data_IF_859658207780
#
_entry.id   IF_859658207780
#
_cell.length_a   1.000
_cell.length_b   1.000
_cell.length_c   1.000
_cell.angle_alpha   90.00
_cell.angle_beta   90.00
_cell.angle_gamma   90.00
#
_symmetry.space_group_name_H-M   'P 1'
#
loop_
_entity.id
_entity.type
_entity.pdbx_description
1 polymer ?
#
# COMPACT_ATOMS: atom_id res chain seq x y z
N UNK A 1 10.46 -13.23 8.12
CA UNK A 1 11.81 -12.93 8.06
C UNK A 1 12.37 -13.56 6.86
N UNK A 2 12.04 -13.84 5.92
CA UNK A 2 12.21 -14.54 4.61
C UNK A 2 12.31 -13.53 3.70
N UNK A 3 11.81 -12.29 4.26
CA UNK A 3 11.99 -11.02 2.63
C UNK A 3 12.56 -9.79 3.59
N UNK A 4 12.81 -9.69 4.74
CA UNK A 4 13.20 -8.22 5.48
C UNK A 4 14.80 -8.71 5.95
N UNK A 5 15.14 -9.20 5.62
CA UNK A 5 16.74 -9.28 5.77
C UNK A 5 17.38 -10.03 4.56
N UNK A 6 18.64 -9.75 3.84
CA UNK A 6 18.99 -10.24 2.52
C UNK A 6 20.01 -11.59 3.26
N UNK A 7 19.37 -12.33 4.29
CA UNK A 7 19.67 -13.45 5.11
C UNK A 7 18.31 -14.35 5.11
N UNK A 8 18.07 -14.82 4.50
CA UNK A 8 17.13 -16.08 4.76
C UNK A 8 17.85 -17.26 5.76
N UNK A 9 16.46 -17.31 6.88
CA UNK A 9 16.85 -18.88 7.76
C UNK A 9 16.64 -20.02 7.04
N UNK A 10 15.82 -20.05 5.70
CA UNK A 10 15.76 -21.28 5.45
C UNK A 10 15.77 -21.21 3.64
N UNK A 11 16.16 -22.11 2.70
CA UNK A 11 16.62 -22.02 1.89
C UNK A 11 15.14 -22.00 0.80
N UNK A 12 15.09 -21.47 -0.34
CA UNK A 12 14.27 -21.57 -1.51
C UNK A 12 13.64 -22.75 -1.45
N UNK A 13 14.02 -23.72 -1.46
CA UNK A 13 13.38 -25.41 -1.59
C UNK A 13 12.31 -25.86 -0.09
N UNK A 14 13.41 -25.00 0.62
CA UNK A 14 12.29 -25.60 2.13
C UNK A 14 11.63 -24.43 1.99
N UNK A 15 11.46 -23.20 1.60
CA UNK A 15 10.15 -22.66 2.05
C UNK A 15 9.11 -23.36 0.84
N UNK A 16 9.67 -23.61 0.01
CA UNK A 16 8.92 -24.26 -1.44
C UNK A 16 7.65 -25.64 -0.89
N UNK A 17 8.69 -26.25 -0.09
CA UNK A 17 7.82 -27.37 0.98
C UNK A 17 6.95 -27.34 1.68
N UNK A 18 7.73 -25.93 2.82
CA UNK A 18 6.55 -25.30 3.58
C UNK A 18 5.24 -24.75 2.88
N UNK A 19 5.24 -24.36 2.22
CA UNK A 19 4.11 -23.94 1.16
C UNK A 19 3.23 -24.45 0.79
N UNK A 20 3.54 -25.35 0.18
CA UNK A 20 3.03 -27.00 -0.72
C UNK A 20 2.29 -27.46 0.46
N UNK A 21 2.75 -27.59 1.65
CA UNK A 21 2.32 -28.43 2.42
C UNK A 21 1.44 -27.62 3.31
N UNK A 22 1.57 -26.28 3.63
CA UNK A 22 0.17 -24.96 3.84
C UNK A 22 -0.78 -25.29 3.62
N UNK A 23 -0.52 -25.17 1.92
CA UNK A 23 -1.81 -25.39 1.14
C UNK A 23 -2.49 -26.71 0.86
N UNK A 24 -1.96 -27.85 1.30
CA UNK A 24 -2.61 -29.29 1.77
C UNK A 24 -3.74 -29.18 3.04
N UNK A 25 -2.89 -28.79 4.20
CA UNK A 25 -3.46 -28.75 5.38
C UNK A 25 -4.69 -27.93 5.24
N UNK A 26 -4.59 -26.43 4.35
CA UNK A 26 -5.98 -25.69 4.33
C UNK A 26 -6.70 -26.22 3.49
N UNK A 27 -6.46 -27.17 2.51
CA UNK A 27 -7.16 -27.83 1.84
C UNK A 27 -8.37 -28.78 2.46
N UNK A 28 -7.51 -29.83 3.74
CA UNK A 28 -7.83 -30.84 3.98
C UNK A 28 -8.67 -30.30 5.30
N UNK A 29 -7.77 -29.20 5.76
CA UNK A 29 -8.91 -28.80 6.94
C UNK A 29 -9.47 -27.04 6.50
N UNK A 30 -10.25 -26.72 6.03
CA UNK A 30 -10.95 -25.21 5.39
C UNK A 30 -11.31 -24.09 6.71
N UNK A 31 -11.56 -25.04 7.66
CA UNK A 31 -12.06 -23.91 9.06
C UNK A 31 -11.12 -23.48 9.67
N UNK A 32 -9.59 -23.90 9.90
CA UNK A 32 -8.89 -23.70 9.90
C UNK A 32 -8.30 -22.61 9.42
N UNK A 33 -8.48 -22.33 8.23
CA UNK A 33 -7.55 -21.52 7.19
C UNK A 33 -7.97 -20.05 7.76
N UNK A 34 -6.38 -19.08 8.15
CA UNK A 34 -6.81 -18.15 8.56
C UNK A 34 -6.54 -17.35 7.46
N UNK A 35 -7.42 -16.19 7.55
CA UNK A 35 -7.54 -14.97 7.20
C UNK A 35 -6.35 -13.97 6.70
N UNK A 36 -5.32 -14.47 7.23
CA UNK A 36 -3.91 -13.67 6.91
C UNK A 36 -2.57 -14.85 6.36
N UNK A 37 -3.49 -15.98 6.00
CA UNK A 37 -2.33 -17.14 5.49
C UNK A 37 -1.89 -16.33 4.65
N UNK A 38 -0.37 -16.89 4.44
CA UNK A 38 0.83 -16.42 2.75
C UNK A 38 -0.14 -17.08 1.96
N UNK A 39 -1.06 -18.16 1.66
CA UNK A 39 -1.72 -19.14 0.75
C UNK A 39 -2.67 -17.75 0.37
N UNK A 40 -3.11 -16.93 0.98
CA UNK A 40 -3.85 -15.45 0.70
C UNK A 40 -3.17 -14.82 -0.47
N UNK A 41 -1.59 -14.78 -0.47
CA UNK A 41 -1.30 -13.71 -1.23
C UNK A 41 -0.71 -14.13 -2.69
N UNK A 42 -1.05 -15.50 -3.00
CA UNK A 42 -0.82 -15.75 -4.54
C UNK A 42 -1.92 -16.66 -5.33
N UNK A 43 -2.87 -16.98 -3.82
CA UNK A 43 -3.97 -17.94 -4.17
C UNK A 43 -5.36 -17.62 -4.44
N UNK A 44 -5.86 -16.39 -4.76
CA UNK A 44 -6.65 -14.93 -5.07
C UNK A 44 -7.09 -15.42 -6.59
N UNK A 45 -8.26 -15.90 -6.92
CA UNK A 45 -9.11 -16.23 -7.81
C UNK A 45 -9.42 -14.72 -8.75
N UNK A 46 -9.11 -14.72 -9.92
CA UNK A 46 -9.03 -13.19 -10.52
C UNK A 46 -10.64 -13.05 -10.32
N UNK A 47 -10.89 -11.68 -9.72
CA UNK A 47 -11.94 -10.91 -9.51
C UNK A 47 -12.99 -10.92 -11.48
N UNK A 48 -13.99 -10.49 -11.14
CA UNK A 48 -14.88 -10.08 -12.06
C UNK A 48 -15.03 -8.76 -12.60
N UNK A 49 -14.65 -7.73 -11.43
CA UNK A 49 -14.88 -6.23 -11.37
C UNK A 49 -14.06 -5.97 -10.14
N UNK A 50 -13.64 -4.61 -10.21
CA UNK A 50 -13.10 -4.07 -9.18
C UNK A 50 -14.38 -2.86 -8.43
N UNK A 51 -14.83 -3.37 -7.04
CA UNK A 51 -15.53 -2.95 -6.31
C UNK A 51 -15.31 -1.84 -5.74
N UNK A 52 -16.42 -0.50 -5.75
CA UNK A 52 -16.17 0.65 -5.27
C UNK A 52 -15.95 0.23 -3.74
N UNK A 53 -14.95 1.30 -3.19
CA UNK A 53 -14.09 1.51 -1.85
C UNK A 53 -14.22 2.80 -1.62
N UNK A 54 -15.35 3.00 0.08
CA UNK A 54 -15.55 4.33 0.39
C UNK A 54 -14.27 4.60 1.12
N UNK A 55 -14.08 5.91 1.51
CA UNK A 55 -13.09 6.09 2.29
C UNK A 55 -13.61 6.48 3.60
N UNK A 56 -13.15 6.11 4.78
CA UNK A 56 -13.75 6.81 6.28
C UNK A 56 -13.54 8.06 5.76
N UNK A 57 -12.27 8.78 6.04
CA UNK A 57 -12.05 10.36 5.70
C UNK A 57 -11.00 10.48 4.46
N UNK A 58 -11.79 11.55 3.71
CA UNK A 58 -11.23 12.00 2.50
C UNK A 58 -9.78 11.82 2.51
N UNK A 59 -9.78 11.23 0.96
CA UNK A 59 -8.28 11.18 0.58
C UNK A 59 -8.12 12.63 0.00
N UNK A 60 -7.39 13.63 0.17
CA UNK A 60 -6.95 14.90 0.16
C UNK A 60 -5.90 14.68 -1.19
N UNK A 61 -6.22 15.86 -2.29
CA UNK A 61 -5.30 16.27 -3.16
C UNK A 61 -4.19 17.41 -2.67
N UNK A 62 -2.96 17.36 -2.88
CA UNK A 62 -2.01 18.14 -1.96
C UNK A 62 -1.89 19.65 -3.28
N UNK A 63 -1.92 20.61 -2.84
CA UNK A 63 -1.57 21.88 -3.84
C UNK A 63 0.07 21.60 -4.28
N UNK A 64 0.30 22.15 -5.18
CA UNK A 64 1.86 22.60 -5.45
C UNK A 64 2.02 23.78 -5.14
N UNK A 65 3.43 23.45 -5.13
CA UNK A 65 4.12 25.23 -4.95
C UNK A 65 5.37 25.44 -5.57
N UNK A 66 5.42 26.15 -7.09
CA UNK A 66 6.58 26.65 -8.25
C UNK A 66 7.58 27.11 -7.17
N UNK A 67 7.51 28.36 -6.37
CA UNK A 67 8.66 29.29 -5.97
C UNK A 67 7.86 29.39 -4.32
N UNK A 68 8.78 30.22 -3.79
CA UNK A 68 8.96 30.59 -2.45
C UNK A 68 8.05 31.63 -2.17
N UNK A 69 7.17 32.37 -2.86
CA UNK A 69 5.73 32.87 -2.44
C UNK A 69 4.58 32.24 -2.91
N UNK A 70 4.88 30.90 -3.45
CA UNK A 70 3.97 29.70 -3.49
C UNK A 70 3.93 28.98 -1.85
N UNK A 71 4.83 29.02 -1.54
CA UNK A 71 5.10 28.57 -0.32
C UNK A 71 4.90 29.67 0.63
N UNK A 72 5.07 30.92 0.97
CA UNK A 72 4.65 32.19 1.58
C UNK A 72 3.31 32.21 2.06
N UNK A 73 3.11 32.14 0.70
CA UNK A 73 1.42 32.41 0.86
C UNK A 73 0.61 30.75 1.28
N UNK A 74 0.98 29.54 1.23
CA UNK A 74 0.87 28.82 1.96
C UNK A 74 0.95 28.65 3.47
N UNK A 75 1.85 29.59 3.93
CA UNK A 75 1.86 29.48 5.59
C UNK A 75 0.85 30.68 5.61
N UNK A 76 0.35 31.78 5.01
CA UNK A 76 -0.27 33.14 5.21
C UNK A 76 -1.92 32.28 5.59
N UNK A 77 -2.12 31.58 4.53
CA UNK A 77 -3.48 30.83 4.51
C UNK A 77 -3.52 29.69 5.65
N UNK A 78 -2.46 28.88 5.81
CA UNK A 78 -2.58 28.09 7.11
C UNK A 78 -2.81 28.99 8.35
N UNK A 79 -2.24 29.92 8.79
CA UNK A 79 -2.02 30.83 10.20
C UNK A 79 -3.22 31.50 9.97
N UNK A 80 -3.69 32.15 8.90
CA UNK A 80 -5.21 32.47 8.74
C UNK A 80 -6.10 31.68 9.05
N UNK A 81 -5.80 30.55 9.01
CA UNK A 81 -7.26 29.30 9.56
C UNK A 81 -7.08 28.96 10.83
N UNK A 82 -5.91 28.57 11.60
CA UNK A 82 -5.59 28.39 12.59
C UNK A 82 -6.14 29.68 13.73
N UNK A 83 -6.03 30.76 12.93
CA UNK A 83 -6.06 32.21 13.74
C UNK A 83 -4.59 32.37 14.86
N UNK A 84 -3.38 31.83 14.65
CA UNK A 84 -2.55 32.01 15.41
C UNK A 84 -1.37 32.59 14.95
N UNK A 85 -0.44 33.26 15.94
CA UNK A 85 0.69 34.08 15.44
C UNK A 85 2.00 33.02 16.20
N UNK A 86 1.91 31.81 15.94
CA UNK A 86 2.70 30.54 16.46
C UNK A 86 3.77 30.35 14.92
N UNK A 87 4.89 30.48 15.39
CA UNK A 87 6.19 29.38 14.60
C UNK A 87 5.89 28.06 14.59
N UNK A 88 6.06 27.49 13.15
CA UNK A 88 5.62 25.77 13.03
C UNK A 88 6.83 25.12 12.65
N UNK A 89 6.74 23.84 13.15
CA UNK A 89 7.83 23.03 12.40
C UNK A 89 7.13 22.50 11.13
N UNK A 90 7.99 22.24 10.07
CA UNK A 90 7.42 21.69 9.10
C UNK A 90 8.41 20.07 9.52
N UNK A 91 7.63 19.18 8.72
CA UNK A 91 8.00 17.81 8.41
C UNK A 91 8.23 17.80 6.92
N UNK A 92 9.28 17.78 5.92
CA UNK A 92 9.67 17.20 4.63
C UNK A 92 9.81 16.26 4.28
N UNK A 93 8.64 15.41 3.46
CA UNK A 93 9.12 14.17 2.96
C UNK A 93 9.17 14.21 1.51
N UNK A 94 9.53 13.48 0.69
CA UNK A 94 9.36 12.89 -0.85
C UNK A 94 8.30 12.59 -1.23
N UNK A 95 8.08 13.50 -2.12
CA UNK A 95 6.35 13.20 -3.20
C UNK A 95 6.79 11.83 -4.02
N UNK A 96 5.95 11.00 -3.59
CA UNK A 96 6.66 9.66 -4.21
C UNK A 96 5.39 9.56 -5.46
N UNK A 97 5.44 8.98 -6.45
CA UNK A 97 5.18 9.11 -7.93
C UNK A 97 5.03 8.26 -8.19
N UNK A 98 3.17 7.89 -7.88
CA UNK A 98 2.96 6.50 -8.24
C UNK A 98 1.07 6.39 -8.01
N UNK A 99 0.45 5.63 -7.56
CA UNK A 99 -0.70 5.40 -7.26
C UNK A 99 -0.93 5.53 -6.04
N UNK A 100 -1.96 6.56 -5.50
CA UNK A 100 -2.34 6.30 -4.15
C UNK A 100 -3.14 5.67 -3.41
N UNK A 101 -2.53 5.03 -1.91
CA UNK A 101 -3.46 3.69 -1.56
C UNK A 101 -3.83 4.24 -0.32
N UNK A 102 -5.05 3.36 0.41
CA UNK A 102 -5.69 2.90 1.69
C UNK A 102 -5.54 1.74 2.08
N UNK A 103 -4.45 1.13 3.44
CA UNK A 103 -4.64 0.17 3.42
C UNK A 103 -5.06 0.13 4.63
N UNK A 104 -6.65 -0.73 4.95
CA UNK A 104 -7.30 -1.02 6.29
C UNK A 104 -6.57 -2.38 6.90
N UNK A 105 -6.76 -1.87 8.03
CA UNK A 105 -6.38 -3.12 9.03
C UNK A 105 -7.16 -3.15 10.27
N UNK A 106 -7.95 -4.42 10.55
CA UNK A 106 -8.35 -4.51 10.98
C UNK A 106 -8.43 -5.74 12.53
N UNK A 107 -8.00 -5.16 13.74
CA UNK A 107 -7.44 -5.92 14.89
C UNK A 107 -5.89 -6.43 14.32
N UNK A 108 -5.21 -5.46 13.82
CA UNK A 108 -4.06 -5.31 12.87
C UNK A 108 -3.96 -6.51 11.87
N UNK A 109 -5.01 -6.94 11.22
CA UNK A 109 -4.96 -7.53 9.71
C UNK A 109 -5.76 -7.10 8.90
N UNK A 110 -4.61 -6.94 7.81
CA UNK A 110 -5.28 -6.43 6.37
C UNK A 110 -6.19 -7.19 5.96
N UNK A 111 -7.43 -6.06 5.82
CA UNK A 111 -8.99 -7.01 5.80
C UNK A 111 -9.11 -6.32 4.04
N UNK A 112 -8.85 -4.74 4.46
CA UNK A 112 -9.19 -4.36 2.71
C UNK A 112 -8.39 -3.13 2.52
N UNK A 113 -7.75 -3.14 1.10
CA UNK A 113 -7.11 -2.04 0.33
C UNK A 113 -8.01 -1.08 -1.15
N UNK A 114 -7.81 0.36 -0.96
CA UNK A 114 -8.50 0.83 -1.85
C UNK A 114 -7.51 1.98 -2.63
N UNK A 115 -7.93 2.36 -3.54
CA UNK A 115 -7.27 3.08 -4.76
C UNK A 115 -8.02 4.62 -3.78
N UNK A 116 -7.42 6.24 -4.01
CA UNK A 116 -7.85 6.95 -3.77
C UNK A 116 -8.97 7.40 -4.61
N UNK A 117 -9.05 7.03 -6.01
CA UNK A 117 -10.24 7.50 -7.06
C UNK A 117 -10.66 9.05 -6.70
N UNK A 118 -11.79 9.44 -6.61
CA UNK A 118 -11.64 10.81 -6.14
C UNK A 118 -11.69 11.58 -5.22
N UNK A 119 -11.32 10.65 -4.23
CA UNK A 119 -11.12 11.23 -2.63
C UNK A 119 -12.02 10.67 -1.71
N UNK A 120 -13.01 10.55 -1.84
CA UNK A 120 -14.15 10.03 -1.47
C UNK A 120 -14.62 8.23 -1.58
N UNK A 121 -14.68 7.76 -3.02
CA UNK A 121 -14.28 6.73 -3.36
C UNK A 121 -13.67 6.40 -4.48
N UNK A 122 -12.59 4.74 -4.29
CA UNK A 122 -11.47 4.38 -5.35
C UNK A 122 -12.37 3.34 -5.59
N UNK A 123 -11.45 2.46 -5.95
CA UNK A 123 -11.36 1.02 -6.41
C UNK A 123 -10.85 0.21 -4.98
N UNK A 124 -12.00 -1.02 -4.69
CA UNK A 124 -11.02 -1.71 -4.37
C UNK A 124 -10.11 -2.81 -5.00
N UNK A 125 -8.65 -2.80 -4.35
CA UNK A 125 -7.82 -3.67 -4.56
C UNK A 125 -7.08 -4.20 -4.03
N UNK A 126 -7.74 -5.10 -3.40
CA UNK A 126 -6.80 -5.92 -1.84
C UNK A 126 -6.35 -7.04 -2.10
N UNK A 127 -7.06 -8.05 -3.26
CA UNK A 127 -6.52 -8.95 -3.84
C UNK A 127 -5.48 -9.02 -4.54
N UNK A 128 -4.88 -7.78 -5.41
CA UNK A 128 -3.44 -6.67 -6.18
C UNK A 128 -2.31 -6.59 -4.66
N UNK A 129 -3.47 -6.07 -3.77
CA UNK A 129 -2.31 -5.39 -2.48
C UNK A 129 -1.73 -6.17 -1.74
N UNK A 130 -2.22 -7.39 -1.48
CA UNK A 130 -2.29 -8.67 -0.85
C UNK A 130 -1.10 -9.63 -1.66
N UNK A 131 -0.87 -9.29 -3.16
CA UNK A 131 0.37 -9.82 -3.49
C UNK A 131 1.91 -9.28 -3.40
N UNK A 132 1.39 -8.05 -2.55
CA UNK A 132 3.02 -7.15 -2.67
C UNK A 132 3.85 -7.83 -1.24
N UNK A 133 5.27 -8.04 -1.38
CA UNK A 133 5.67 -8.43 -0.01
C UNK A 133 6.12 -7.69 0.54
N UNK A 134 6.35 -6.41 0.55
CA UNK A 134 6.58 -5.26 1.66
C UNK A 134 5.28 -5.10 2.40
N UNK A 135 4.39 -5.09 2.18
CA UNK A 135 2.82 -4.97 2.89
C UNK A 135 2.75 -5.72 3.42
N UNK A 136 2.37 -5.97 5.18
CA UNK A 136 2.21 -7.12 6.14
C UNK A 136 0.42 -7.32 5.81
N UNK A 137 0.53 -8.82 5.94
CA UNK A 137 -1.01 -9.07 6.06
C UNK A 137 -1.23 -9.28 7.55
N UNK A 138 -0.20 -9.17 8.43
CA UNK A 138 -0.49 -8.40 10.10
C UNK A 138 0.45 -7.64 10.47
N UNK A 139 0.32 -6.66 11.34
CA UNK A 139 0.91 -5.57 11.51
C UNK A 139 1.94 -6.39 12.62
N UNK A 140 2.84 -5.72 13.38
CA UNK A 140 4.07 -6.76 13.89
C UNK A 140 3.04 -5.99 15.71
N UNK A 141 2.91 -6.59 17.02
CA UNK A 141 3.21 -6.58 17.89
C UNK A 141 4.53 -5.92 18.55
N UNK A 142 4.23 -4.93 19.35
CA UNK A 142 4.87 -4.40 20.22
C UNK A 142 4.64 -4.41 21.42
N UNK A 143 5.43 -4.49 22.23
CA UNK A 143 4.87 -4.54 23.98
C UNK A 143 4.68 -3.13 24.02
N UNK A 144 4.59 -1.67 23.57
CA UNK A 144 3.42 -0.48 24.18
C UNK A 144 2.68 -0.25 23.01
N UNK A 145 2.42 -1.38 22.04
CA UNK A 145 1.31 -0.60 21.18
C UNK A 145 0.35 -1.77 21.36
N UNK A 146 -1.22 -1.45 21.32
CA UNK A 146 -2.40 -2.07 21.08
C UNK A 146 -2.64 -2.15 19.97
N UNK A 147 -2.91 -3.21 18.66
CA UNK A 147 -3.72 -2.55 17.75
C UNK A 147 -5.02 -2.09 17.94
N UNK A 148 -5.35 -1.04 17.62
CA UNK A 148 -7.10 -0.14 17.59
C UNK A 148 -7.56 -1.34 16.54
N UNK A 149 -8.80 -1.19 17.05
CA UNK A 149 -9.48 -1.98 16.14
C UNK A 149 -9.87 -1.91 14.82
N UNK A 150 -9.73 -0.82 14.15
CA UNK A 150 -9.30 -0.29 13.12
C UNK A 150 -8.65 0.65 12.74
N UNK A 151 -7.13 0.64 11.74
CA UNK A 151 -6.79 1.74 10.89
C UNK A 151 -6.39 1.73 9.75
N UNK A 152 -6.64 3.15 9.32
CA UNK A 152 -6.34 3.01 7.58
C UNK A 152 -4.71 3.68 7.41
N UNK A 153 -4.14 3.17 6.70
CA UNK A 153 -2.73 3.53 6.81
C UNK A 153 -2.50 3.98 5.17
N UNK A 154 -2.61 5.35 5.08
CA UNK A 154 -1.87 5.85 3.79
C UNK A 154 -0.76 5.82 3.40
N UNK A 155 -0.60 5.31 1.81
CA UNK A 155 0.89 5.17 0.86
C UNK A 155 0.71 5.80 -0.53
N UNK A 156 1.54 5.59 -1.34
CA UNK A 156 1.63 5.40 -2.49
C UNK A 156 2.35 3.96 -3.24
N UNK A 157 2.02 3.17 -3.97
CA UNK A 157 2.95 2.00 -4.17
C UNK A 157 3.07 2.82 -6.32
N UNK A 158 3.91 2.60 -6.19
CA UNK A 158 5.41 2.45 -7.11
C UNK A 158 6.28 1.79 -7.83
N UNK A 159 7.01 2.29 -8.67
CA UNK A 159 7.90 1.49 -9.31
C UNK A 159 9.06 1.99 -9.49
N UNK A 160 10.50 1.58 -9.06
CA UNK A 160 11.53 2.57 -9.33
C UNK A 160 11.92 2.58 -10.70
N UNK A 161 12.76 3.46 -11.14
CA UNK A 161 12.66 4.01 -12.63
C UNK A 161 13.23 2.94 -13.12
N UNK A 162 14.51 2.19 -12.33
CA UNK A 162 15.04 1.09 -13.20
C UNK A 162 13.95 0.06 -13.91
N UNK A 163 13.41 -0.72 -12.63
CA UNK A 163 12.30 -1.42 -13.21
C UNK A 163 11.22 -1.58 -14.09
N UNK A 164 10.84 0.15 -13.92
CA UNK A 164 10.01 0.07 -15.14
C UNK A 164 10.82 0.02 -16.26
N UNK A 165 11.73 1.01 -16.62
CA UNK A 165 12.64 0.44 -18.02
C UNK A 165 12.55 -0.87 -18.15
N UNK A 166 13.01 -1.67 -17.54
CA UNK A 166 13.52 -2.73 -18.03
C UNK A 166 12.06 -3.92 -18.81
N UNK A 167 11.32 -3.25 -17.88
CA UNK A 167 10.03 -3.88 -18.33
C UNK A 167 9.43 -3.83 -19.65
N UNK A 168 9.49 -2.09 -19.47
CA UNK A 168 8.92 -1.65 -20.58
C UNK A 168 9.64 -1.73 -21.83
N UNK A 169 11.07 -2.17 -21.75
CA UNK A 169 11.80 -2.61 -22.65
C UNK A 169 11.71 -4.22 -23.83
N UNK A 170 11.28 -4.95 -22.38
CA UNK A 170 10.64 -6.30 -22.45
C UNK A 170 8.93 -6.57 -23.05
N UNK A 171 8.60 -5.33 -22.69
CA UNK A 171 6.96 -5.29 -22.96
C UNK A 171 7.16 -4.82 -24.73
N UNK A 172 8.11 -4.28 -24.94
CA UNK A 172 7.91 -3.46 -26.14
C UNK A 172 8.89 -4.47 -27.48
N UNK A 173 10.05 -5.29 -26.99
CA UNK A 173 10.48 -6.67 -27.75
C UNK A 173 9.31 -7.93 -27.97
N UNK A 174 8.50 -7.96 -26.74
CA UNK A 174 7.20 -8.99 -26.72
C UNK A 174 5.87 -8.48 -27.48
N UNK A 175 5.88 -7.21 -27.93
CA UNK A 175 4.95 -6.68 -28.95
C UNK A 175 3.73 -6.17 -27.99
N UNK A 176 4.13 -6.15 -26.60
CA UNK A 176 3.17 -5.80 -25.72
C UNK A 176 3.10 -4.53 -25.88
N UNK A 177 1.66 -3.85 -25.44
CA UNK A 177 1.36 -2.35 -24.83
C UNK A 177 2.31 -1.97 -23.38
N UNK A 178 3.49 -0.75 -24.19
CA UNK A 178 4.30 -0.22 -22.70
C UNK A 178 3.31 0.79 -22.64
N UNK A 179 3.95 0.81 -21.28
CA UNK A 179 3.48 2.61 -20.60
C UNK A 179 3.95 3.33 -20.72
N UNK A 180 3.65 4.64 -20.12
CA UNK A 180 3.86 5.94 -20.80
C UNK A 180 4.71 6.78 -19.57
N UNK A 181 4.55 6.28 -18.18
CA UNK A 181 5.68 6.45 -17.30
C UNK A 181 5.61 5.60 -15.89
N UNK A 182 6.03 5.60 -14.94
CA UNK A 182 5.92 4.98 -14.00
C UNK A 182 4.50 4.91 -13.14
N UNK A 183 3.97 5.95 -13.03
CA UNK A 183 3.13 5.69 -12.42
C UNK A 183 2.05 5.52 -13.14
N UNK A 184 1.53 5.57 -14.45
CA UNK A 184 0.86 4.43 -15.14
C UNK A 184 0.86 3.00 -15.51
N UNK A 185 2.49 2.92 -15.11
CA UNK A 185 2.11 1.30 -14.87
C UNK A 185 2.08 0.98 -13.45
N UNK A 186 2.06 1.76 -12.10
CA UNK A 186 1.90 1.59 -11.23
C UNK A 186 0.48 1.06 -11.04
N UNK A 187 -0.53 2.55 -11.44
CA UNK A 187 -1.72 2.49 -11.73
C UNK A 187 -2.75 1.22 -12.42
N UNK A 188 -2.31 0.77 -13.42
CA UNK A 188 -2.38 -0.31 -14.14
C UNK A 188 -2.14 -1.58 -14.01
N UNK A 189 -1.07 -1.65 -12.54
CA UNK A 189 -0.85 -2.78 -12.51
C UNK A 189 -1.80 -2.97 -10.98
N UNK A 190 -2.24 -2.25 -10.83
CA UNK A 190 -3.10 -2.35 -9.35
C UNK A 190 -4.54 -2.53 -9.59
N UNK A 191 -4.86 -2.23 -10.45
CA UNK A 191 -5.97 -2.38 -11.32
C UNK A 191 -6.52 -3.87 -12.13
N UNK A 192 -5.54 -4.42 -12.43
CA UNK A 192 -5.56 -5.73 -12.58
C UNK A 192 -6.43 -6.98 -11.84
N UNK A 193 -7.35 -7.44 -12.75
CA UNK A 193 -8.40 -8.38 -12.57
C UNK A 193 -7.83 -9.50 -11.72
N UNK A 194 -6.98 -10.22 -12.54
CA UNK A 194 -5.81 -11.15 -12.22
C UNK A 194 -4.25 -10.70 -11.07
N UNK A 195 -5.10 -11.25 -9.93
CA UNK A 195 -3.62 -10.88 -9.06
C UNK A 195 -2.45 -11.28 -9.68
N UNK A 196 -2.11 -12.42 -9.86
CA UNK A 196 -1.13 -12.95 -10.60
C UNK A 196 -0.04 -12.18 -11.57
N UNK A 197 -0.94 -11.18 -12.37
CA UNK A 197 -0.22 -10.13 -12.79
C UNK A 197 0.37 -9.37 -12.43
N UNK A 198 -0.57 -8.91 -11.31
CA UNK A 198 0.05 -7.75 -10.04
C UNK A 198 1.32 -8.71 -9.36
N UNK A 199 1.38 -9.48 -8.81
CA UNK A 199 2.35 -9.99 -8.24
C UNK A 199 3.89 -10.64 -8.97
N UNK A 200 3.77 -10.59 -10.45
CA UNK A 200 4.61 -10.43 -11.34
C UNK A 200 5.43 -8.80 -11.35
N UNK A 201 4.98 -7.94 -11.16
CA UNK A 201 5.96 -6.41 -11.56
C UNK A 201 6.44 -5.99 -10.20
N UNK A 202 7.37 -5.46 -9.94
CA UNK A 202 7.91 -5.10 -8.78
C UNK A 202 7.79 -3.28 -8.39
N UNK A 203 6.49 -3.82 -7.91
CA UNK A 203 5.70 -2.76 -7.25
C UNK A 203 6.18 -2.80 -6.29
N UNK A 204 6.80 -1.30 -5.03
CA UNK A 204 6.55 -1.43 -3.92
C UNK A 204 6.03 -0.53 -3.63
N UNK A 205 5.84 -0.06 -2.17
CA UNK A 205 4.80 1.07 -1.42
C UNK A 205 5.90 1.76 -0.26
N UNK A 206 5.28 2.96 -0.33
CA UNK A 206 5.80 4.34 0.85
C UNK A 206 4.56 4.53 1.32
N UNK A 207 4.33 4.05 2.80
CA UNK A 207 3.54 4.60 3.91
C UNK A 207 3.79 5.93 3.76
N UNK A 208 3.18 6.66 4.29
CA UNK A 208 3.31 8.59 4.65
C UNK A 208 2.59 9.30 5.68
N UNK A 209 1.12 8.12 5.85
CA UNK A 209 0.13 9.03 6.74
C UNK A 209 -0.87 8.03 7.72
N UNK A 210 -1.38 7.89 8.36
CA UNK A 210 -3.15 7.64 8.87
C UNK A 210 -4.10 8.12 8.04
N UNK A 211 -5.13 7.42 7.69
CA UNK A 211 -6.74 7.63 7.56
C UNK A 211 -7.53 7.53 8.87
N UNK A 212 -7.89 7.09 8.59
CA UNK A 212 -9.23 6.69 10.22
C UNK A 212 -8.24 5.77 11.26
N UNK A 213 -8.34 6.32 12.33
CA UNK A 213 -8.17 5.34 13.55
C UNK A 213 -9.16 5.23 14.58
N UNK A 214 -9.03 4.26 14.75
CA UNK A 214 -10.27 3.74 15.50
C UNK A 214 -9.77 3.63 17.52
N UNK A 215 -10.33 4.72 18.09
CA UNK A 215 -9.21 4.98 19.62
C UNK A 215 -8.65 5.95 19.79
N UNK A 216 -7.74 6.18 21.55
CA UNK A 216 -7.39 7.37 21.43
C UNK A 216 -5.82 7.15 21.02
N UNK A 217 -6.03 6.55 20.33
CA UNK A 217 -3.87 6.47 20.21
C UNK A 217 -3.66 7.98 19.43
N UNK A 218 -2.59 8.41 20.35
CA UNK A 218 -2.03 10.05 19.92
C UNK A 218 -0.61 9.71 20.03
N UNK A 219 -0.36 9.91 18.18
CA UNK A 219 1.15 10.11 17.99
C UNK A 219 2.06 11.25 18.36
N UNK A 220 2.97 11.32 19.12
CA UNK A 220 3.30 12.97 19.62
C UNK A 220 3.99 13.22 17.86
N UNK A 221 4.49 12.54 17.01
CA UNK A 221 4.91 13.29 15.97
C UNK A 221 5.02 12.21 14.76
N UNK A 222 5.32 13.28 13.29
CA UNK A 222 5.07 12.14 12.48
C UNK A 222 6.23 10.79 12.43
N UNK A 223 7.58 10.25 12.78
CA UNK A 223 8.16 9.58 13.31
C UNK A 223 7.62 8.69 14.35
N UNK A 224 6.37 8.84 15.14
CA UNK A 224 6.05 7.92 16.05
C UNK A 224 5.43 7.13 15.56
#
# INVERSE_FOLDING_TARGET
>A
LYHKKDSPEISDQEYDQLFKRLLLLESEFPNIKATNSPSERVGSEPVSELKPFNHQIPMLSLDNAFDDKDLEDFEKRFLNKLQRKETFSYSCEPKIDGIAICLVYQNGILTRAGTRGDGNIGEEVTHNVKTMKEIPMQLKKSKNFTYPKEIEIRGEIYVEKKDFSNLNDKFKEEGQKVFANPRNFAAGSMRQLNPKVASARPLKVFCHSLGYLDGNTLFDSQSS
#
